data_IF_855673000621
#
_entry.id   IF_855673000621
#
_cell.length_a   1.000
_cell.length_b   1.000
_cell.length_c   1.000
_cell.angle_alpha   90.00
_cell.angle_beta   90.00
_cell.angle_gamma   90.00
#
_symmetry.space_group_name_H-M   'P 1'
#
loop_
_entity.id
_entity.type
_entity.pdbx_description
1 polymer ?
#
# COMPACT_ATOMS: atom_id res chain seq x y z
N UNK A 1 8.08 15.79 20.63
CA UNK A 1 8.12 15.03 19.52
C UNK A 1 9.42 14.04 18.87
N UNK A 2 9.53 12.73 19.40
CA UNK A 2 10.62 12.06 19.36
C UNK A 2 10.03 10.98 18.56
N UNK A 3 11.19 10.41 17.53
CA UNK A 3 11.53 9.25 16.73
C UNK A 3 11.09 8.11 17.53
N UNK A 4 11.19 7.90 18.82
CA UNK A 4 10.67 6.81 19.40
C UNK A 4 9.04 6.69 20.05
N UNK A 5 8.48 7.92 19.33
CA UNK A 5 6.95 7.70 19.52
C UNK A 5 6.39 7.02 18.36
N UNK A 6 7.28 7.18 17.07
CA UNK A 6 6.94 6.75 16.16
C UNK A 6 6.79 4.42 15.88
N UNK A 7 5.87 4.13 15.83
CA UNK A 7 5.54 2.84 15.81
C UNK A 7 5.39 1.99 14.28
N UNK A 8 5.87 1.36 13.96
CA UNK A 8 5.60 0.11 12.92
C UNK A 8 4.81 -1.24 13.02
N UNK A 9 3.82 -1.23 12.49
CA UNK A 9 3.30 -2.99 12.94
C UNK A 9 3.11 -3.32 10.81
N UNK A 10 4.66 -3.96 10.58
CA UNK A 10 4.64 -4.33 9.15
C UNK A 10 4.07 -6.27 9.22
N UNK A 11 3.69 -5.94 8.47
CA UNK A 11 3.29 -7.76 7.28
C UNK A 11 3.61 -7.65 6.04
N UNK A 12 4.18 -8.21 5.89
CA UNK A 12 4.68 -7.97 3.89
C UNK A 12 5.14 -9.38 3.31
N UNK A 13 5.36 -9.70 1.85
CA UNK A 13 5.69 -10.37 1.81
C UNK A 13 6.90 -11.71 1.89
N UNK A 14 7.73 -11.41 2.89
CA UNK A 14 8.59 -12.11 3.96
C UNK A 14 8.11 -12.43 4.83
N UNK A 15 7.61 -12.30 5.34
CA UNK A 15 6.84 -12.68 6.89
C UNK A 15 5.46 -13.05 7.22
N UNK A 16 4.30 -12.38 6.19
CA UNK A 16 3.63 -13.14 5.61
C UNK A 16 2.74 -13.47 4.41
N UNK A 17 1.77 -14.48 4.68
CA UNK A 17 1.91 -15.24 3.18
C UNK A 17 0.58 -14.09 2.88
N UNK A 18 -0.19 -14.30 1.17
CA UNK A 18 -0.68 -13.44 0.66
C UNK A 18 -2.01 -13.14 1.01
N UNK A 19 -2.87 -14.70 1.43
CA UNK A 19 -3.61 -14.77 2.15
C UNK A 19 -3.81 -13.92 3.83
N UNK A 20 -2.59 -13.92 4.58
CA UNK A 20 -2.59 -12.99 5.42
C UNK A 20 -3.02 -12.05 5.61
N UNK A 21 -2.19 -11.30 4.31
CA UNK A 21 -2.43 -10.00 3.76
C UNK A 21 -3.57 -9.46 3.64
N UNK A 22 -4.24 -10.32 2.58
CA UNK A 22 -5.53 -10.15 2.56
C UNK A 22 -6.81 -9.94 3.79
N UNK A 23 -6.58 -10.87 4.73
CA UNK A 23 -7.45 -10.51 6.05
C UNK A 23 -7.24 -9.26 6.73
N UNK A 24 -6.01 -8.36 6.07
CA UNK A 24 -5.96 -7.20 7.26
C UNK A 24 -6.19 -6.45 5.65
N UNK A 25 -6.74 -6.52 4.75
CA UNK A 25 -6.87 -5.09 3.68
C UNK A 25 -8.49 -5.01 3.74
N UNK A 26 -8.40 -3.15 4.22
CA UNK A 26 -10.05 -2.89 4.18
C UNK A 26 -9.47 -2.14 2.86
N UNK A 27 -11.32 -2.30 2.32
CA UNK A 27 -11.60 -1.63 1.00
C UNK A 27 -11.68 -0.11 1.23
N UNK A 28 -11.12 0.71 0.50
CA UNK A 28 -10.71 1.80 0.00
C UNK A 28 -12.06 2.88 0.40
N UNK A 29 -13.32 2.78 0.52
CA UNK A 29 -14.39 3.16 0.88
C UNK A 29 -14.81 3.09 2.76
N UNK A 30 -13.96 2.09 3.05
CA UNK A 30 -14.38 1.53 4.27
C UNK A 30 -13.09 2.23 5.45
N UNK A 31 -11.83 2.66 4.81
CA UNK A 31 -10.42 2.94 5.52
C UNK A 31 -10.94 4.17 6.24
N UNK A 32 -11.06 5.35 6.00
CA UNK A 32 -12.00 6.47 6.81
C UNK A 32 -12.31 6.33 8.18
N UNK A 33 -13.81 5.32 7.78
CA UNK A 33 -14.50 5.21 9.11
C UNK A 33 -13.91 3.80 10.01
N UNK A 34 -12.62 2.57 9.33
CA UNK A 34 -12.13 2.05 10.30
C UNK A 34 -10.88 2.76 10.96
N UNK A 35 -9.80 2.97 9.84
CA UNK A 35 -8.84 4.15 11.00
C UNK A 35 -9.31 4.93 11.95
N UNK A 36 -10.17 5.99 11.58
CA UNK A 36 -10.98 6.64 12.61
C UNK A 36 -11.32 5.91 13.97
N UNK A 37 -12.09 4.83 13.84
CA UNK A 37 -12.56 3.57 14.82
C UNK A 37 -10.77 3.61 15.52
N UNK A 38 -10.51 2.80 14.98
CA UNK A 38 -9.00 2.06 15.15
C UNK A 38 -8.46 2.93 15.86
N UNK A 39 -7.79 4.19 15.98
CA UNK A 39 -7.35 5.42 16.04
C UNK A 39 -7.46 5.74 17.86
N UNK A 40 -9.00 5.42 17.86
CA UNK A 40 -9.60 5.98 18.98
C UNK A 40 -9.82 4.85 20.21
N UNK A 41 -9.75 3.51 19.39
CA UNK A 41 -9.82 2.31 20.20
C UNK A 41 -8.10 2.14 20.63
N UNK A 42 -7.35 2.24 19.84
CA UNK A 42 -5.98 2.32 20.54
C UNK A 42 -5.70 3.36 21.41
N UNK A 43 -6.49 4.86 21.63
CA UNK A 43 -6.05 5.72 22.19
C UNK A 43 -4.63 6.52 21.26
N UNK A 44 -4.34 6.48 19.99
CA UNK A 44 -3.27 6.69 19.33
C UNK A 44 -3.09 8.13 18.69
N UNK A 45 -1.92 8.99 19.14
CA UNK A 45 -2.36 10.37 18.17
C UNK A 45 -2.43 10.35 16.88
N UNK A 46 -2.24 9.63 16.29
CA UNK A 46 -1.63 9.81 14.54
C UNK A 46 -1.63 8.39 13.99
N UNK A 47 -2.25 7.96 12.87
CA UNK A 47 -2.19 6.30 12.12
C UNK A 47 -2.05 7.14 11.04
N UNK A 48 -1.77 6.17 9.83
CA UNK A 48 -1.71 5.96 8.62
C UNK A 48 -1.48 4.66 8.08
N UNK A 49 -2.05 4.17 7.66
CA UNK A 49 -2.47 2.69 6.89
C UNK A 49 -1.77 2.78 5.24
N UNK A 50 -0.54 1.94 5.08
CA UNK A 50 -0.46 1.46 4.43
C UNK A 50 -0.15 0.27 3.48
N UNK A 51 -1.39 -0.21 2.36
CA UNK A 51 -1.85 -1.43 2.01
C UNK A 51 -1.22 -2.01 0.20
N UNK A 52 -0.97 -2.78 -0.11
CA UNK A 52 0.03 -2.67 -1.33
C UNK A 52 -0.66 -4.09 -1.29
N UNK A 53 -0.49 -4.61 -2.81
CA UNK A 53 -0.64 -6.23 -2.80
C UNK A 53 0.12 -7.45 -2.26
N UNK A 54 1.49 -6.64 -1.57
CA UNK A 54 2.95 -7.32 -1.01
C UNK A 54 2.89 -7.38 0.42
N UNK A 55 2.41 -6.14 1.37
CA UNK A 55 2.37 -5.36 2.84
C UNK A 55 1.16 -5.04 2.88
N UNK A 56 0.94 -4.80 4.53
CA UNK A 56 0.31 -4.15 5.05
C UNK A 56 0.99 -3.61 5.98
N UNK A 57 0.90 -2.06 6.11
CA UNK A 57 1.81 -1.48 7.21
C UNK A 57 0.96 -0.40 8.09
N UNK A 58 0.68 -0.42 9.47
CA UNK A 58 0.10 0.49 10.35
C UNK A 58 1.51 1.34 10.93
N UNK A 59 1.43 2.52 10.35
CA UNK A 59 2.54 3.52 10.78
C UNK A 59 1.64 4.28 11.53
N UNK A 60 2.05 4.48 13.36
CA UNK A 60 1.55 5.08 14.24
C UNK A 60 2.32 5.75 14.69
N UNK A 61 1.99 7.50 15.57
CA UNK A 61 2.69 7.93 16.53
C UNK A 61 1.70 7.72 18.11
N UNK A 62 2.03 7.68 18.76
CA UNK A 62 1.83 7.39 20.08
C UNK A 62 3.18 7.55 21.26
N UNK A 63 2.71 8.22 22.25
CA UNK A 63 4.70 8.37 23.38
C UNK A 63 4.05 7.01 24.25
N UNK A 64 3.03 6.42 24.24
CA UNK A 64 3.36 4.91 25.05
C UNK A 64 3.85 3.64 23.87
N UNK A 65 4.59 2.88 24.96
CA UNK A 65 5.56 1.91 23.68
C UNK A 65 4.56 1.04 23.51
N UNK A 66 4.49 0.92 21.95
CA UNK A 66 3.61 -0.52 21.45
C UNK A 66 3.78 -1.80 21.68
N UNK A 67 3.37 -1.71 23.25
CA UNK A 67 3.11 -3.95 23.27
C UNK A 67 2.47 -4.46 22.96
N UNK A 68 2.35 -5.74 23.19
CA UNK A 68 2.14 -7.09 22.62
C UNK A 68 0.19 -6.93 22.92
N UNK A 69 0.22 -6.36 23.99
CA UNK A 69 -1.36 -5.75 24.21
C UNK A 69 -1.94 -5.21 23.06
N UNK A 70 -1.14 -4.21 22.67
CA UNK A 70 -1.76 -3.23 21.64
C UNK A 70 -1.81 -3.87 20.24
N UNK A 71 -0.90 -4.94 19.66
CA UNK A 71 -1.04 -5.48 18.78
C UNK A 71 -1.83 -6.23 18.76
N UNK A 72 -2.53 -7.10 19.63
CA UNK A 72 -3.49 -7.97 19.69
C UNK A 72 -4.70 -7.01 19.48
N UNK A 73 -4.81 -5.89 20.37
CA UNK A 73 -6.17 -4.73 20.09
C UNK A 73 -6.28 -4.61 18.48
N UNK A 74 -4.79 -4.18 17.94
CA UNK A 74 -4.73 -4.04 16.83
C UNK A 74 -5.49 -5.15 15.62
N UNK A 75 -5.17 -5.83 15.70
CA UNK A 75 -5.56 -7.35 15.24
C UNK A 75 -7.19 -7.61 15.50
N UNK A 76 -7.42 -7.31 16.63
CA UNK A 76 -8.66 -7.91 17.02
C UNK A 76 -9.99 -6.95 15.98
N UNK A 77 -9.76 -5.69 15.64
CA UNK A 77 -10.61 -4.69 15.02
C UNK A 77 -10.58 -5.75 13.52
N UNK A 78 -10.14 -6.23 12.91
CA UNK A 78 -10.31 -7.46 12.01
C UNK A 78 -11.16 -8.03 11.92
N UNK A 79 -11.31 -8.95 13.14
CA UNK A 79 -12.25 -10.01 13.66
C UNK A 79 -11.80 -11.86 13.19
N UNK A 80 -10.18 -11.31 13.62
CA UNK A 80 -9.77 -12.76 13.05
C UNK A 80 -10.21 -13.78 13.76
N UNK A 81 -10.52 -14.95 13.18
CA UNK A 81 -10.71 -16.12 14.40
C UNK A 81 -9.18 -16.53 14.86
N UNK A 82 -9.42 -17.41 15.81
CA UNK A 82 -8.16 -18.09 17.13
C UNK A 82 -6.85 -18.22 16.36
N UNK A 83 -6.79 -19.18 15.21
CA UNK A 83 -5.92 -19.35 14.37
C UNK A 83 -5.11 -18.08 13.81
N UNK A 84 -6.40 -17.97 13.05
CA UNK A 84 -5.74 -16.34 11.96
C UNK A 84 -4.80 -15.36 12.76
N UNK A 85 -5.16 -15.25 14.55
CA UNK A 85 -5.45 -14.55 15.39
C UNK A 85 -3.27 -14.87 15.74
N UNK A 86 -3.51 -15.75 16.53
CA UNK A 86 -1.74 -16.54 16.30
C UNK A 86 -1.05 -16.52 15.30
N UNK A 87 -1.22 -16.48 14.36
CA UNK A 87 -0.84 -16.52 13.33
C UNK A 87 -0.23 -14.87 12.92
N UNK A 88 -1.00 -13.95 12.83
CA UNK A 88 -0.67 -12.50 12.64
C UNK A 88 -0.11 -11.73 13.55
N UNK A 89 0.19 -12.35 15.09
CA UNK A 89 0.71 -11.99 16.05
C UNK A 89 1.93 -12.61 16.26
N UNK A 90 2.72 -13.99 15.12
CA UNK A 90 3.58 -14.49 14.90
C UNK A 90 4.28 -13.93 14.27
N UNK A 91 3.70 -13.31 13.25
CA UNK A 91 4.71 -13.35 11.66
C UNK A 91 4.42 -11.66 11.71
N UNK A 92 4.12 -10.70 12.45
CA UNK A 92 3.95 -9.17 12.67
C UNK A 92 5.34 -9.23 12.92
N UNK A 93 5.98 -8.22 12.37
CA UNK A 93 7.21 -6.95 12.63
C UNK A 93 6.74 -5.94 13.10
N UNK A 94 6.79 -5.87 14.80
CA UNK A 94 6.92 -4.66 15.26
C UNK A 94 8.08 -3.69 15.30
N UNK A 95 7.92 -2.46 14.73
CA UNK A 95 9.11 -1.60 14.95
C UNK A 95 8.73 -0.15 15.92
N UNK A 96 9.99 0.37 16.78
CA UNK A 96 9.46 1.39 17.23
C UNK A 96 10.96 2.68 16.95
N UNK A 97 10.31 3.81 17.15
CA UNK A 97 11.87 5.04 17.17
C UNK A 97 12.65 4.75 15.84
N UNK A 98 13.89 4.66 16.09
CA UNK A 98 14.67 5.01 14.80
C UNK A 98 14.59 3.98 13.97
N UNK A 99 14.08 2.37 14.31
CA UNK A 99 14.01 1.76 13.89
C UNK A 99 12.97 1.16 12.49
N UNK A 100 11.76 2.04 13.11
CA UNK A 100 10.36 2.06 12.92
C UNK A 100 10.45 3.19 11.40
N UNK A 101 11.48 4.46 12.13
CA UNK A 101 11.60 5.63 11.35
C UNK A 101 12.66 4.88 9.54
N UNK A 102 13.74 4.43 9.44
CA UNK A 102 14.64 3.68 9.32
C UNK A 102 13.75 2.78 8.18
N UNK A 103 13.00 1.71 8.64
CA UNK A 103 12.00 1.02 7.85
C UNK A 103 10.88 1.83 7.10
N UNK A 104 10.22 2.64 7.39
CA UNK A 104 9.55 3.29 6.68
C UNK A 104 10.44 4.12 5.40
N UNK A 105 11.36 4.67 5.83
CA UNK A 105 12.46 5.37 4.79
C UNK A 105 12.93 4.24 3.94
N UNK A 106 13.18 2.84 4.32
CA UNK A 106 13.67 1.68 3.43
C UNK A 106 11.99 1.13 2.36
N UNK A 107 10.74 1.06 3.13
CA UNK A 107 9.96 1.14 2.13
C UNK A 107 9.99 2.09 1.28
N UNK A 108 9.55 3.32 1.41
CA UNK A 108 9.18 3.98 0.65
C UNK A 108 10.55 4.07 -0.46
N UNK A 109 11.61 4.31 -0.50
CA UNK A 109 12.48 3.79 -1.34
C UNK A 109 12.69 2.57 -2.07
N UNK A 110 11.48 1.84 -2.23
CA UNK A 110 11.20 0.14 -2.78
C UNK A 110 12.76 -0.71 -2.13
N UNK A 111 13.27 -0.33 -0.89
CA UNK A 111 14.55 -1.45 -0.71
C UNK A 111 13.51 -2.57 -0.30
N UNK A 112 12.40 -2.30 0.33
CA UNK A 112 11.71 -3.47 1.49
C UNK A 112 10.59 -4.18 -0.12
N UNK A 113 10.50 -3.70 -1.60
CA UNK A 113 9.35 -4.11 -2.26
C UNK A 113 9.89 -5.67 -2.69
N UNK A 114 9.01 -5.89 -3.42
CA UNK A 114 9.62 -7.38 -4.18
C UNK A 114 10.45 -7.10 -5.04
N UNK A 115 9.95 -6.25 -5.92
CA UNK A 115 11.08 -5.70 -6.88
C UNK A 115 12.30 -4.72 -6.60
N UNK A 116 13.05 -4.81 -5.81
CA UNK A 116 14.22 -3.80 -5.45
C UNK A 116 14.64 -2.87 -5.99
N UNK A 117 14.43 -1.48 -5.72
CA UNK A 117 13.92 -0.03 -6.30
C UNK A 117 13.26 0.36 -7.16
N UNK A 118 11.36 -0.37 -6.83
CA UNK A 118 10.43 -0.26 -7.48
C UNK A 118 10.30 1.24 -6.78
N UNK A 119 9.70 2.06 -8.07
CA UNK A 119 9.37 3.74 -7.86
C UNK A 119 7.69 3.43 -7.15
N UNK A 120 6.72 2.68 -7.30
CA UNK A 120 5.90 2.30 -7.34
C UNK A 120 4.97 2.50 -5.88
N UNK A 121 5.97 2.39 -5.11
CA UNK A 121 5.98 2.25 -3.53
C UNK A 121 6.00 3.41 -3.25
N UNK A 122 6.58 4.75 -3.54
CA UNK A 122 6.34 5.61 -3.24
C UNK A 122 5.12 6.61 -3.16
N UNK A 123 4.79 6.16 -4.21
CA UNK A 123 3.73 6.77 -4.86
C UNK A 123 2.72 6.21 -3.61
N UNK A 124 2.63 5.23 -3.40
CA UNK A 124 1.55 4.06 -2.21
C UNK A 124 1.73 4.80 -1.39
N UNK A 125 3.28 4.85 -0.86
CA UNK A 125 3.40 5.70 0.57
C UNK A 125 2.58 7.15 0.53
N UNK A 126 3.05 7.99 -0.25
CA UNK A 126 2.54 9.12 -0.72
C UNK A 126 1.35 9.46 -0.15
N UNK A 127 0.29 8.35 -1.25
CA UNK A 127 -1.14 8.20 -1.21
C UNK A 127 -1.81 8.23 0.29
N UNK A 128 -0.96 6.59 1.16
CA UNK A 128 -1.45 6.74 2.37
C UNK A 128 -1.28 7.54 3.58
N UNK A 129 -0.37 8.74 3.03
CA UNK A 129 0.04 9.53 4.03
C UNK A 129 -0.61 10.77 3.94
N UNK A 130 -1.17 11.11 2.70
CA UNK A 130 -2.24 12.00 2.37
C UNK A 130 -3.69 11.84 3.03
N UNK A 131 -3.87 10.34 2.11
CA UNK A 131 -5.19 10.09 2.98
C UNK A 131 -4.94 10.45 4.42
N UNK A 132 -4.35 9.70 5.01
CA UNK A 132 -4.69 9.83 6.69
C UNK A 132 -4.82 11.49 7.17
N UNK A 133 -3.59 12.19 6.58
CA UNK A 133 -4.28 13.84 7.06
C UNK A 133 -5.45 14.34 6.51
N UNK A 134 -5.49 13.77 4.92
CA UNK A 134 -6.83 14.88 4.63
C UNK A 134 -7.62 14.10 5.57
N UNK A 135 -8.21 12.63 6.15
CA UNK A 135 -9.18 12.38 7.04
C UNK A 135 -8.54 12.97 8.39
N UNK A 136 -7.72 14.08 8.70
CA UNK A 136 -7.37 14.33 9.93
C UNK A 136 -6.94 13.08 11.21
N UNK A 137 -6.42 12.27 10.40
CA UNK A 137 -5.58 11.16 11.26
C UNK A 137 -4.31 11.22 11.22
N UNK A 138 -3.85 12.23 10.95
CA UNK A 138 -2.55 12.65 11.02
C UNK A 138 -2.13 13.85 11.85
N UNK A 139 -1.17 12.87 13.06
CA UNK A 139 -0.83 14.16 13.54
C UNK A 139 0.20 14.81 13.12
N UNK A 140 0.68 15.98 14.05
CA UNK A 140 2.12 16.73 13.42
C UNK A 140 3.32 16.13 13.18
N UNK A 141 3.60 15.00 13.90
CA UNK A 141 4.80 14.23 14.01
C UNK A 141 4.48 13.47 12.85
N UNK A 142 3.39 12.60 12.38
CA UNK A 142 2.98 12.40 10.72
C UNK A 142 3.45 13.12 9.62
N UNK A 143 3.07 13.89 9.67
CA UNK A 143 2.87 15.21 8.55
C UNK A 143 4.50 15.66 8.39
N UNK A 144 5.27 15.99 9.28
CA UNK A 144 6.78 15.82 9.41
C UNK A 144 6.99 14.69 8.95
N UNK A 145 7.06 13.90 9.42
CA UNK A 145 8.01 12.43 8.78
C UNK A 145 7.71 12.18 7.52
N UNK A 146 6.38 12.29 6.92
CA UNK A 146 5.56 12.25 5.67
C UNK A 146 6.74 13.13 4.34
N UNK A 147 6.87 13.90 5.07
CA UNK A 147 7.85 15.39 4.12
C UNK A 147 9.34 14.80 3.64
N UNK A 148 9.80 14.01 5.06
CA UNK A 148 10.95 13.83 4.90
C UNK A 148 11.12 12.00 4.16
N UNK A 149 10.31 11.85 4.50
CA UNK A 149 10.11 10.17 3.88
C UNK A 149 10.18 10.24 2.17
N UNK A 150 9.36 11.29 1.73
CA UNK A 150 9.18 11.72 -0.05
C UNK A 150 10.53 12.24 -0.11
N UNK A 151 11.34 13.20 0.51
CA UNK A 151 12.17 13.52 -0.01
C UNK A 151 13.24 12.92 0.20
N UNK A 152 13.05 12.07 0.91
CA UNK A 152 15.02 10.51 1.20
C UNK A 152 14.69 9.70 0.13
N UNK A 153 13.18 9.37 0.01
CA UNK A 153 12.98 8.41 -1.21
C UNK A 153 13.75 8.69 -2.39
N UNK A 154 13.22 10.17 -3.19
CA UNK A 154 13.47 10.66 -4.36
C UNK A 154 15.01 10.93 -4.06
N UNK A 155 15.79 11.45 -3.20
CA UNK A 155 17.25 11.49 -2.71
C UNK A 155 17.91 9.78 -3.65
N UNK A 156 17.02 8.73 -2.97
CA UNK A 156 18.01 7.88 -2.78
C UNK A 156 17.78 7.47 -4.60
N UNK A 157 16.28 7.56 -4.89
CA UNK A 157 16.52 7.23 -6.59
C UNK A 157 17.02 8.09 -7.29
N UNK A 158 17.28 9.44 -7.10
CA UNK A 158 18.08 10.23 -7.88
C UNK A 158 19.29 9.65 -8.07
N UNK A 159 19.88 9.47 -7.01
CA UNK A 159 21.41 9.57 -6.76
C UNK A 159 22.20 8.69 -6.30
N UNK A 160 21.58 7.50 -6.33
CA UNK A 160 21.97 5.97 -6.36
C UNK A 160 21.38 5.31 -7.68
N UNK A 161 22.08 3.84 -8.10
CA UNK A 161 21.11 3.61 -9.20
C UNK A 161 20.61 2.07 -9.07
N UNK A 162 20.00 2.49 -7.55
CA UNK A 162 19.26 1.26 -6.98
C UNK A 162 17.62 1.25 -7.91
N UNK A 163 16.70 2.03 -8.61
CA UNK A 163 16.00 2.47 -9.64
C UNK A 163 16.49 2.24 -10.91
N UNK A 164 17.49 1.98 -11.09
CA UNK A 164 18.34 1.58 -12.32
C UNK A 164 17.56 0.09 -13.16
N UNK A 165 16.60 0.25 -14.24
CA UNK A 165 16.11 -1.23 -14.78
C UNK A 165 15.14 -1.90 -13.61
N UNK A 166 14.83 -1.03 -12.76
CA UNK A 166 13.25 -1.71 -12.04
C UNK A 166 12.60 -1.66 -13.05
N UNK A 167 12.13 -3.24 -12.78
CA UNK A 167 10.87 -3.54 -13.49
C UNK A 167 9.84 -4.08 -12.00
N UNK A 168 8.17 -3.37 -12.32
CA UNK A 168 7.84 -3.15 -11.71
C UNK A 168 6.73 -4.40 -11.72
N UNK A 169 6.04 -4.95 -10.70
CA UNK A 169 5.27 -6.37 -10.81
C UNK A 169 4.36 -6.53 -12.14
N UNK A 170 3.97 -5.11 -11.87
CA UNK A 170 3.05 -4.43 -13.58
C UNK A 170 3.55 -4.86 -14.97
N UNK A 171 5.36 -4.50 -14.63
CA UNK A 171 6.09 -4.60 -16.16
C UNK A 171 6.40 -5.90 -16.32
N UNK A 172 6.92 -6.98 -14.91
CA UNK A 172 7.07 -8.20 -15.00
C UNK A 172 5.53 -9.15 -15.55
N UNK A 173 4.27 -9.14 -15.05
CA UNK A 173 2.88 -9.50 -15.69
C UNK A 173 2.85 -9.17 -17.02
N UNK A 174 3.47 -8.24 -17.83
CA UNK A 174 2.82 -7.52 -18.80
C UNK A 174 4.10 -8.01 -19.60
N UNK A 175 5.10 -8.61 -19.49
CA UNK A 175 6.19 -9.28 -20.41
C UNK A 175 5.55 -10.78 -20.04
N UNK A 176 5.36 -11.16 -19.40
CA UNK A 176 4.53 -12.37 -19.01
C UNK A 176 3.73 -12.89 -20.52
N UNK A 177 2.60 -11.78 -20.00
CA UNK A 177 1.48 -11.48 -21.01
C UNK A 177 2.02 -11.20 -22.78
N UNK A 178 3.29 -10.18 -22.72
CA UNK A 178 3.67 -10.56 -23.82
C UNK A 178 4.65 -11.74 -24.68
N UNK A 179 4.95 -12.47 -23.95
CA UNK A 179 5.16 -13.54 -24.29
C UNK A 179 4.29 -14.79 -24.74
N UNK A 180 3.20 -14.64 -24.86
CA UNK A 180 1.98 -15.16 -24.77
C UNK A 180 1.40 -15.15 -26.32
N UNK A 181 1.98 -14.00 -27.01
CA UNK A 181 1.71 -14.15 -28.65
C UNK A 181 0.15 -13.78 -28.46
N UNK A 182 -0.32 -13.07 -28.06
CA UNK A 182 -1.79 -12.45 -27.77
C UNK A 182 -2.02 -11.70 -28.99
N UNK A 183 -2.52 -11.40 -30.26
CA UNK A 183 -2.72 -10.80 -31.25
C UNK A 183 -3.78 -9.54 -30.56
N UNK A 184 -3.70 -8.24 -31.52
CA UNK A 184 -3.67 -7.20 -30.93
C UNK A 184 -5.26 -6.65 -30.88
N UNK A 185 -5.96 -7.57 -32.04
CA UNK A 185 -7.42 -7.57 -31.80
C UNK A 185 -8.28 -8.95 -31.26
N UNK A 186 -7.34 -9.40 -30.23
CA UNK A 186 -8.02 -10.30 -29.44
C UNK A 186 -8.65 -9.91 -28.63
N UNK A 187 -9.91 -10.25 -28.12
CA UNK A 187 -10.48 -9.92 -26.88
C UNK A 187 -9.99 -10.07 -25.48
N UNK A 188 -9.90 -9.14 -25.07
CA UNK A 188 -9.13 -8.77 -23.73
C UNK A 188 -10.36 -8.42 -22.88
N UNK A 189 -10.32 -9.50 -21.37
CA UNK A 189 -11.32 -8.93 -20.36
C UNK A 189 -10.36 -8.47 -18.89
N UNK A 190 -10.92 -7.10 -18.71
CA UNK A 190 -9.83 -6.18 -17.58
C UNK A 190 -10.75 -6.73 -16.56
N UNK A 191 -10.40 -6.97 -15.16
CA UNK A 191 -11.35 -6.51 -14.10
C UNK A 191 -10.81 -6.23 -12.91
N UNK A 192 -11.34 -4.87 -12.89
CA UNK A 192 -10.86 -3.70 -11.36
C UNK A 192 -10.22 -2.32 -12.89
N UNK A 193 -10.71 -1.01 -11.65
CA UNK A 193 -10.14 -0.07 -12.63
C UNK A 193 -10.00 0.63 -11.48
N UNK A 194 -8.93 -0.36 -10.62
CA UNK A 194 -7.27 0.75 -9.98
C UNK A 194 -6.12 0.90 -10.78
N UNK A 195 -5.36 1.32 -9.81
CA UNK A 195 -4.02 1.62 -10.68
C UNK A 195 -3.43 1.06 -11.28
N UNK A 196 -3.47 -0.51 -10.27
CA UNK A 196 -2.33 -1.63 -11.46
C UNK A 196 -3.14 -1.61 -12.75
N UNK A 197 -4.57 -1.77 -12.67
CA UNK A 197 -5.04 -2.12 -14.21
C UNK A 197 -4.70 -0.74 -15.18
N UNK A 198 -5.09 0.29 -14.56
CA UNK A 198 -4.27 1.46 -14.97
C UNK A 198 -3.41 1.38 -15.94
N UNK A 199 -2.29 0.98 -15.14
CA UNK A 199 -1.08 0.60 -15.44
C UNK A 199 -0.93 -0.40 -16.42
N UNK A 200 -1.69 -1.31 -16.55
CA UNK A 200 -1.59 -2.45 -17.96
C UNK A 200 -2.40 -1.82 -18.96
N UNK A 201 -3.55 -0.70 -18.55
CA UNK A 201 -4.24 -0.12 -19.70
C UNK A 201 -4.04 0.75 -20.30
N UNK A 202 -2.56 1.14 -20.19
CA UNK A 202 -1.54 2.16 -20.65
C UNK A 202 -0.59 1.24 -21.82
N UNK A 203 -0.29 0.02 -21.28
CA UNK A 203 0.05 -1.06 -22.33
C UNK A 203 -0.39 -1.73 -23.02
N UNK A 204 -1.49 -2.28 -22.88
CA UNK A 204 -2.48 -2.41 -23.91
C UNK A 204 -2.89 -1.55 -25.35
N UNK A 205 -3.00 -0.21 -24.74
CA UNK A 205 -3.49 0.88 -25.62
C UNK A 205 -2.02 1.26 -26.41
N UNK A 206 -0.72 1.12 -25.94
CA UNK A 206 0.83 1.30 -26.76
C UNK A 206 0.49 -0.04 -27.30
N UNK A 207 0.17 -0.99 -27.30
CA UNK A 207 0.45 -1.83 -28.16
C UNK A 207 -0.71 -2.12 -29.16
N UNK A 208 -2.03 -1.01 -29.06
CA UNK A 208 -2.60 -1.13 -30.47
C UNK A 208 -3.81 -1.94 -29.93
N UNK A 209 -3.99 -2.88 -28.82
CA UNK A 209 -5.22 -3.54 -28.45
C UNK A 209 -6.63 -3.02 -28.57
N UNK A 210 -7.47 -3.13 -29.09
CA UNK A 210 -8.69 -2.41 -29.53
C UNK A 210 -10.19 -3.45 -28.94
N UNK A 211 -9.91 -4.60 -29.05
CA UNK A 211 -11.28 -5.41 -28.32
C UNK A 211 -10.56 -5.49 -26.76
N UNK A 212 -10.99 -4.26 -25.95
CA UNK A 212 -11.10 -4.71 -24.41
C UNK A 212 -12.67 -4.08 -23.98
N UNK A 213 -12.60 -4.91 -22.98
CA UNK A 213 -13.46 -4.74 -21.95
C UNK A 213 -13.42 -4.94 -20.49
N UNK A 214 -13.93 -3.32 -20.24
CA UNK A 214 -13.35 -3.13 -18.50
C UNK A 214 -14.36 -3.07 -17.57
N UNK A 215 -14.68 -4.36 -16.64
CA UNK A 215 -15.33 -4.57 -15.41
C UNK A 215 -14.91 -3.79 -14.19
N UNK A 216 -15.98 -3.55 -13.23
CA UNK A 216 -15.40 -3.10 -12.36
C UNK A 216 -16.68 -2.88 -11.41
N UNK A 217 -17.21 -2.96 -10.33
CA UNK A 217 -18.07 -2.81 -9.29
C UNK A 217 -18.71 -1.29 -9.17
N UNK A 218 -17.46 -0.75 -9.33
CA UNK A 218 -17.99 1.13 -9.70
C UNK A 218 -18.04 0.80 -11.17
N UNK A 219 -19.23 1.07 -11.89
CA UNK A 219 -19.39 1.36 -13.07
C UNK A 219 -18.25 2.35 -13.52
N UNK A 220 -18.77 3.37 -13.19
CA UNK A 220 -18.17 5.21 -13.61
C UNK A 220 -16.66 4.92 -13.62
N UNK A 221 -15.75 3.74 -12.12
CA UNK A 221 -14.54 3.77 -12.92
C UNK A 221 -13.98 2.71 -13.60
N UNK A 222 -15.18 1.94 -14.04
CA UNK A 222 -14.84 1.13 -15.49
C UNK A 222 -14.83 2.31 -16.89
N UNK A 223 -15.45 2.88 -16.54
CA UNK A 223 -16.05 4.01 -17.32
C UNK A 223 -14.84 4.95 -17.64
N UNK A 224 -14.39 5.57 -17.25
CA UNK A 224 -13.48 6.46 -16.65
C UNK A 224 -12.23 5.94 -17.35
N UNK A 225 -11.83 4.68 -17.08
CA UNK A 225 -10.73 3.53 -17.78
C UNK A 225 -10.74 3.25 -18.99
N UNK A 226 -12.10 2.72 -19.85
CA UNK A 226 -11.83 2.46 -20.85
C UNK A 226 -12.37 3.50 -21.87
N UNK A 227 -13.25 4.19 -21.71
CA UNK A 227 -14.06 5.46 -22.75
C UNK A 227 -13.12 6.23 -23.36
N UNK A 228 -11.75 6.79 -22.81
CA UNK A 228 -10.84 7.61 -23.58
C UNK A 228 -10.64 6.56 -24.66
N UNK A 229 -9.75 5.53 -24.64
CA UNK A 229 -9.12 4.39 -25.41
C UNK A 229 -10.47 3.73 -26.23
N UNK A 230 -11.99 4.39 -26.58
CA UNK A 230 -12.55 3.53 -26.80
C UNK A 230 -12.74 2.13 -26.80
N UNK A 231 -12.88 1.79 -25.45
CA UNK A 231 -12.99 0.32 -24.79
C UNK A 231 -14.36 0.19 -24.71
N UNK A 232 -15.00 -0.82 -24.33
CA UNK A 232 -16.04 -1.07 -23.95
C UNK A 232 -16.24 -1.70 -22.15
N UNK A 233 -17.31 -1.07 -21.25
CA UNK A 233 -16.93 -1.10 -19.91
C UNK A 233 -18.58 -1.84 -19.20
N UNK A 234 -18.49 -1.91 -18.21
CA UNK A 234 -19.63 -2.70 -17.56
C UNK A 234 -19.79 -2.64 -16.12
N UNK A 235 -20.14 -3.29 -15.31
CA UNK A 235 -20.70 -3.93 -13.97
C UNK A 235 -19.68 -5.15 -13.96
N UNK A 236 -19.71 -5.86 -12.56
CA UNK A 236 -19.24 -6.87 -12.29
C UNK A 236 -19.89 -8.06 -12.45
N UNK A 237 -21.82 -7.22 -12.91
CA UNK A 237 -22.53 -8.43 -12.59
C UNK A 237 -22.43 -8.62 -14.10
N UNK A 238 -22.16 -8.38 -14.82
CA UNK A 238 -21.98 -8.97 -16.37
C UNK A 238 -20.56 -9.52 -16.91
N UNK A 239 -20.06 -10.23 -15.47
CA UNK A 239 -18.92 -11.04 -15.70
C UNK A 239 -19.05 -12.35 -16.30
N UNK A 240 -19.80 -13.18 -15.92
CA UNK A 240 -20.60 -14.41 -16.59
C UNK A 240 -20.69 -14.06 -18.30
N UNK A 241 -21.30 -13.71 -18.79
CA UNK A 241 -21.83 -12.87 -20.05
C UNK A 241 -20.28 -12.44 -20.80
N UNK A 242 -19.72 -11.86 -20.29
CA UNK A 242 -17.78 -11.73 -20.37
C UNK A 242 -17.44 -12.79 -20.92
N UNK A 243 -17.23 -13.18 -19.78
CA UNK A 243 -16.45 -14.82 -20.22
C UNK A 243 -16.93 -15.72 -21.05
N UNK A 244 -18.51 -15.75 -21.35
CA UNK A 244 -18.78 -16.56 -22.41
C UNK A 244 -18.34 -16.33 -23.77
N UNK A 245 -17.85 -14.93 -23.85
CA UNK A 245 -17.41 -14.62 -25.43
C UNK A 245 -15.79 -14.79 -25.50
N UNK A 246 -15.27 -15.84 -24.87
CA UNK A 246 -14.03 -16.67 -24.57
C UNK A 246 -12.62 -15.29 -24.53
N UNK A 247 -12.54 -14.47 -23.79
CA UNK A 247 -11.93 -13.93 -23.94
C UNK A 247 -10.13 -14.29 -23.66
N UNK A 248 -9.20 -13.83 -24.87
CA UNK A 248 -7.98 -14.65 -25.07
C UNK A 248 -7.02 -14.18 -23.64
N UNK A 249 -7.06 -13.22 -23.17
CA UNK A 249 -6.78 -12.90 -21.69
C UNK A 249 -7.20 -11.99 -20.56
N UNK A 250 -6.86 -12.45 -19.34
CA UNK A 250 -7.90 -11.76 -18.46
C UNK A 250 -7.20 -10.73 -17.91
N UNK A 251 -7.36 -10.25 -17.33
CA UNK A 251 -6.21 -8.87 -16.22
C UNK A 251 -6.94 -8.45 -14.81
N UNK A 252 -6.92 -9.26 -13.91
CA UNK A 252 -7.78 -9.73 -12.37
C UNK A 252 -6.71 -8.13 -11.67
N UNK A 253 -7.29 -7.44 -11.11
CA UNK A 253 -6.75 -6.85 -10.14
C UNK A 253 -7.44 -5.81 -9.21
N UNK A 254 -8.46 -6.81 -8.26
CA UNK A 254 -9.28 -5.77 -7.68
C UNK A 254 -8.82 -5.74 -5.77
N UNK A 255 -9.69 -5.14 -5.08
CA UNK A 255 -9.13 -5.52 -3.85
C UNK A 255 -10.51 -5.77 -3.25
N UNK A 256 -11.15 -7.17 -3.53
CA UNK A 256 -11.79 -7.77 -3.24
C UNK A 256 -11.30 -8.89 -2.38
N UNK A 257 -11.92 -9.33 -1.36
CA UNK A 257 -12.08 -10.38 -0.21
C UNK A 257 -12.81 -11.47 -0.65
N UNK A 258 -13.92 -11.66 -2.07
CA UNK A 258 -13.80 -12.52 -2.46
C UNK A 258 -13.81 -13.22 -3.97
N UNK A 259 -13.54 -14.26 -3.98
CA UNK A 259 -12.89 -14.84 -5.44
C UNK A 259 -13.84 -14.38 -6.53
N UNK A 260 -13.38 -14.06 -7.68
CA UNK A 260 -13.94 -13.12 -8.58
C UNK A 260 -14.08 -14.04 -9.66
N UNK A 261 -13.17 -14.99 -10.15
CA UNK A 261 -13.41 -16.03 -11.16
C UNK A 261 -13.57 -17.25 -9.70
N UNK A 262 -14.42 -17.84 -9.41
CA UNK A 262 -14.78 -19.11 -8.85
C UNK A 262 -15.16 -20.11 -9.33
N UNK A 263 -16.16 -21.52 -8.64
CA UNK A 263 -16.53 -22.00 -9.30
C UNK A 263 -17.53 -22.08 -10.59
N UNK A 264 -18.41 -20.80 -10.06
CA UNK A 264 -19.11 -20.37 -11.07
C UNK A 264 -19.09 -20.19 -12.28
N UNK A 265 -17.93 -18.57 -12.37
CA UNK A 265 -17.09 -18.56 -13.43
C UNK A 265 -16.44 -20.03 -14.04
N UNK A 266 -16.05 -20.18 -13.02
CA UNK A 266 -15.19 -21.94 -14.16
C UNK A 266 -16.09 -22.41 -15.19
N UNK A 267 -17.38 -22.70 -14.79
CA UNK A 267 -18.33 -23.76 -15.52
C UNK A 267 -18.77 -22.59 -16.82
N UNK A 268 -18.53 -21.21 -16.85
CA UNK A 268 -19.11 -20.33 -17.86
C UNK A 268 -18.22 -19.94 -18.97
N UNK A 269 -16.75 -20.04 -18.04
CA UNK A 269 -15.51 -19.84 -19.35
C UNK A 269 -15.18 -20.91 -20.27
N UNK A 270 -15.29 -20.55 -21.48
CA UNK A 270 -15.23 -21.74 -22.25
C UNK A 270 -14.10 -22.64 -23.00
N UNK A 271 -14.03 -23.78 -23.20
CA UNK A 271 -12.70 -24.50 -22.91
C UNK A 271 -11.76 -23.52 -24.37
N UNK A 272 -11.03 -23.16 -24.08
CA UNK A 272 -9.80 -22.31 -25.22
C UNK A 272 -8.57 -22.18 -24.07
N UNK A 273 -7.75 -21.73 -24.99
CA UNK A 273 -6.29 -21.00 -24.04
C UNK A 273 -6.46 -20.00 -23.52
N UNK A 274 -6.79 -19.83 -22.41
CA UNK A 274 -7.03 -18.68 -21.91
C UNK A 274 -5.79 -18.27 -20.49
N UNK A 275 -5.32 -16.78 -21.12
CA UNK A 275 -4.26 -16.58 -20.22
C UNK A 275 -4.49 -15.38 -19.16
N UNK A 276 -4.11 -15.61 -17.82
CA UNK A 276 -5.09 -14.62 -16.77
C UNK A 276 -3.83 -14.20 -15.76
N UNK A 277 -3.83 -12.59 -16.12
CA UNK A 277 -2.94 -12.86 -14.96
C UNK A 277 -3.58 -11.95 -13.49
N UNK A 278 -3.18 -12.41 -12.72
CA UNK A 278 -4.24 -12.28 -11.50
C UNK A 278 -3.21 -11.60 -10.55
N UNK A 279 -3.33 -9.98 -10.17
CA UNK A 279 -2.39 -9.21 -9.59
C UNK A 279 -3.23 -8.83 -8.21
N UNK A 280 -4.28 -9.35 -8.03
CA UNK A 280 -5.44 -9.31 -6.58
C UNK A 280 -4.40 -9.82 -5.55
N UNK A 281 -4.98 -8.67 -4.30
CA UNK A 281 -4.81 -9.17 -3.33
C UNK A 281 -5.53 -9.27 -2.07
N UNK A 282 -6.15 -10.43 -1.75
CA UNK A 282 -6.19 -11.98 -2.20
C UNK A 282 -6.23 -12.03 -3.37
N UNK A 283 -5.90 -13.60 -3.81
CA UNK A 283 -6.09 -14.04 -5.43
C UNK A 283 -7.23 -13.88 -5.51
N UNK A 284 -7.64 -13.53 -6.74
CA UNK A 284 -9.47 -12.90 -7.09
C UNK A 284 -9.01 -14.55 -8.22
N UNK A 285 -8.50 -15.52 -8.35
CA UNK A 285 -8.43 -16.67 -9.36
C UNK A 285 -9.18 -18.16 -7.96
N UNK A 286 -9.82 -18.97 -8.40
CA UNK A 286 -9.98 -19.51 -7.62
C UNK A 286 -9.38 -20.96 -7.74
N UNK A 287 -9.63 -22.08 -7.35
CA UNK A 287 -8.63 -23.91 -7.24
C UNK A 287 -9.33 -24.14 -8.47
N UNK A 288 -10.18 -24.18 -8.92
CA UNK A 288 -11.04 -24.68 -9.23
C UNK A 288 -10.97 -23.88 -11.11
N UNK A 289 -10.93 -22.45 -11.16
CA UNK A 289 -9.88 -22.24 -12.93
C UNK A 289 -8.17 -21.76 -12.64
N UNK A 290 -7.77 -22.18 -11.47
CA UNK A 290 -6.21 -22.62 -11.63
C UNK A 290 -5.82 -23.58 -12.39
N UNK A 291 -6.76 -24.80 -11.97
CA UNK A 291 -6.28 -26.03 -11.90
C UNK A 291 -6.81 -26.69 -13.30
N UNK A 292 -7.19 -25.88 -14.30
CA UNK A 292 -7.85 -25.95 -15.83
C UNK A 292 -6.37 -26.15 -16.73
N UNK A 293 -6.53 -27.32 -17.48
CA UNK A 293 -5.36 -27.18 -18.50
C UNK A 293 -5.51 -26.34 -19.38
N UNK A 294 -6.38 -25.60 -20.07
CA UNK A 294 -6.50 -25.15 -20.55
C UNK A 294 -6.55 -23.32 -20.43
N UNK A 295 -6.05 -22.90 -19.08
CA UNK A 295 -5.88 -21.78 -18.48
C UNK A 295 -4.79 -21.88 -17.81
N UNK A 296 -4.05 -20.74 -18.36
CA UNK A 296 -2.36 -20.49 -17.90
C UNK A 296 -2.50 -19.13 -16.93
N UNK A 297 -2.28 -19.34 -15.68
CA UNK A 297 -2.79 -18.27 -14.88
C UNK A 297 -1.20 -17.94 -14.14
N UNK A 298 -0.79 -16.71 -14.60
CA UNK A 298 0.20 -16.01 -13.44
C UNK A 298 -0.17 -14.66 -12.57
N UNK A 299 -0.05 -15.14 -11.44
CA UNK A 299 -0.23 -14.25 -10.30
C UNK A 299 1.35 -13.97 -9.75
N UNK A 300 1.28 -13.35 -8.62
CA UNK A 300 2.00 -12.76 -7.76
C UNK A 300 3.19 -13.26 -7.99
N UNK A 301 2.56 -14.50 -6.80
CA UNK A 301 3.68 -15.68 -6.60
C UNK A 301 4.87 -16.10 -7.93
N UNK A 302 3.87 -16.33 -8.59
CA UNK A 302 4.71 -16.59 -10.26
C UNK A 302 5.87 -15.83 -10.34
N UNK A 303 5.37 -14.52 -10.44
CA UNK A 303 6.25 -13.39 -10.69
C UNK A 303 7.71 -13.10 -9.98
N UNK A 304 7.27 -13.75 -8.91
CA UNK A 304 8.32 -12.95 -7.18
C UNK A 304 10.22 -13.79 -8.07
N UNK A 305 10.09 -15.23 -8.79
CA UNK A 305 11.23 -15.70 -8.94
C UNK A 305 11.84 -15.06 -10.06
N UNK A 306 11.39 -14.34 -11.13
CA UNK A 306 11.14 -13.53 -12.29
C UNK A 306 12.26 -11.91 -11.71
N UNK A 307 11.41 -11.34 -10.58
CA UNK A 307 12.00 -10.48 -9.87
C UNK A 307 13.11 -10.28 -9.14
N UNK A 308 13.41 -11.89 -8.64
CA UNK A 308 14.67 -11.93 -7.63
C UNK A 308 15.86 -11.92 -8.93
N UNK A 309 15.76 -12.89 -9.90
CA UNK A 309 16.66 -12.78 -10.65
C UNK A 309 17.56 -11.34 -11.01
N UNK A 310 16.50 -10.66 -11.43
CA UNK A 310 17.05 -8.74 -11.94
C UNK A 310 18.08 -7.94 -10.59
N UNK A 311 18.07 -9.07 -9.49
CA UNK A 311 18.42 -8.01 -8.29
C UNK A 311 20.19 -7.37 -8.47
N UNK A 312 20.73 -8.41 -9.02
CA UNK A 312 22.12 -8.74 -8.53
C UNK A 312 23.21 -7.08 -9.07
N UNK A 313 22.69 -6.22 -9.91
CA UNK A 313 23.23 -4.97 -10.19
C UNK A 313 22.85 -4.12 -9.19
N UNK A 314 21.85 -4.23 -8.57
CA UNK A 314 21.00 -3.20 -7.67
C UNK A 314 21.67 -3.50 -6.20
N UNK A 315 21.81 -4.61 -5.56
CA UNK A 315 22.77 -4.79 -4.54
C UNK A 315 23.36 -3.97 -4.31
N UNK A 316 24.56 -4.03 -5.57
CA UNK A 316 25.59 -2.65 -5.21
C UNK A 316 25.51 -1.68 -4.78
N UNK A 317 24.47 -0.89 -5.36
CA UNK A 317 23.76 0.29 -4.47
C UNK A 317 23.35 0.61 -3.23
N UNK A 318 23.11 -0.73 -2.57
CA UNK A 318 22.67 -0.86 -1.20
C UNK A 318 23.32 0.08 -0.35
N UNK A 319 24.83 0.06 0.18
CA UNK A 319 25.11 0.55 0.87
C UNK A 319 25.41 2.42 0.56
N UNK A 320 25.19 3.10 -0.83
CA UNK A 320 24.67 4.52 -1.07
C UNK A 320 23.51 4.79 -0.65
N UNK A 321 22.52 4.17 -0.95
CA UNK A 321 21.40 3.64 0.07
C UNK A 321 20.61 3.95 1.34
N UNK A 322 21.90 3.31 1.59
CA UNK A 322 21.80 3.50 3.27
C UNK A 322 22.33 4.55 4.11
N UNK A 323 23.37 4.77 3.46
CA UNK A 323 23.96 6.52 3.75
C UNK A 323 23.18 7.53 3.52
N UNK A 324 22.03 7.58 2.86
CA UNK A 324 21.37 8.34 2.71
C UNK A 324 20.36 8.39 3.54
N UNK A 325 19.71 6.91 3.68
CA UNK A 325 18.91 6.93 4.58
C UNK A 325 19.30 7.06 6.31
N UNK A 326 20.00 7.02 6.88
CA UNK A 326 21.26 7.18 7.53
C UNK A 326 21.21 8.59 8.36
N UNK A 327 21.48 9.26 7.38
CA UNK A 327 21.69 10.96 7.01
C UNK A 327 19.77 11.23 7.48
N UNK A 328 18.35 10.57 7.17
CA UNK A 328 18.18 11.28 6.96
C UNK A 328 17.44 10.61 8.38
N UNK A 329 17.38 9.73 9.09
CA UNK A 329 16.89 9.70 10.17
C UNK A 329 17.59 10.70 10.84
N UNK A 330 18.38 10.91 11.48
CA UNK A 330 19.18 11.89 12.13
C UNK A 330 18.53 13.50 11.68
N UNK A 331 18.19 13.90 10.35
CA UNK A 331 18.11 14.75 10.04
C UNK A 331 16.56 14.95 10.59
N UNK A 332 15.05 13.99 10.56
CA UNK A 332 14.01 13.55 11.06
C UNK A 332 14.48 14.08 12.22
N UNK A 333 15.18 12.91 13.30
CA UNK A 333 15.02 13.30 14.96
C UNK A 333 15.39 15.06 15.34
N UNK A 334 16.29 15.75 14.25
CA UNK A 334 16.46 17.11 14.44
C UNK A 334 15.16 17.74 14.22
N UNK A 335 14.70 17.69 13.34
CA UNK A 335 13.40 18.12 12.38
C UNK A 335 12.18 18.25 14.11
N UNK A 336 12.27 16.53 14.22
CA UNK A 336 10.88 16.85 15.45
C UNK A 336 11.46 17.31 16.71
N UNK A 337 12.43 17.42 17.06
CA UNK A 337 13.10 18.30 18.46
C UNK A 337 13.02 19.77 17.82
N UNK A 338 13.52 20.04 17.25
CA UNK A 338 13.05 21.87 17.03
C UNK A 338 11.54 22.03 16.83
N UNK A 339 10.75 21.13 16.35
CA UNK A 339 8.81 21.30 16.27
C UNK A 339 8.18 21.40 17.37
N UNK A 340 9.11 20.31 18.41
CA UNK A 340 9.21 20.27 19.85
C UNK A 340 9.37 21.48 20.96
N UNK A 341 10.20 22.17 20.15
CA UNK A 341 10.70 23.93 20.67
C UNK A 341 9.90 24.61 20.15
N UNK A 342 9.50 24.98 19.52
CA UNK A 342 8.77 25.44 18.30
C UNK A 342 7.20 25.77 19.01
N UNK A 343 6.98 24.57 19.46
CA UNK A 343 5.19 24.69 19.90
C UNK A 343 5.41 24.85 21.59
N UNK A 344 6.50 24.78 22.19
CA UNK A 344 6.57 25.14 23.79
C UNK A 344 6.80 26.31 23.77
N UNK A 345 7.63 27.47 22.57
CA UNK A 345 7.95 28.54 22.38
C UNK A 345 6.12 29.32 22.21
N UNK A 346 5.36 28.69 21.27
CA UNK A 346 4.09 29.54 20.88
C UNK A 346 3.18 29.33 22.37
N UNK A 347 3.35 28.38 23.06
CA UNK A 347 2.84 28.69 24.57
C UNK A 347 3.27 29.90 25.34
N UNK A 348 4.93 30.02 25.32
CA UNK A 348 5.09 30.77 26.46
C UNK A 348 4.53 32.49 26.44
N UNK A 349 4.38 33.09 25.78
CA UNK A 349 3.03 34.26 25.82
C UNK A 349 2.32 34.33 26.58
N UNK A 350 1.46 33.67 26.31
CA UNK A 350 -0.13 32.79 27.55
C UNK A 350 0.08 32.64 29.18
N UNK A 351 1.58 31.92 29.21
CA UNK A 351 2.21 31.22 29.62
C UNK A 351 2.87 32.63 31.19
N UNK A 352 3.43 33.64 30.27
CA UNK A 352 4.12 35.00 30.77
C UNK A 352 3.15 35.70 31.37
N UNK A 353 1.95 35.47 30.64
CA UNK A 353 0.62 36.35 30.49
C UNK A 353 -0.31 36.14 32.14
N UNK A 354 -0.54 34.58 32.23
CA UNK A 354 -1.25 34.38 33.44
C UNK A 354 -0.24 34.31 34.35
N UNK A 355 0.87 34.22 34.38
CA UNK A 355 1.67 34.30 36.01
C UNK A 355 1.77 35.84 36.23
N UNK A 356 2.25 36.72 34.79
CA UNK A 356 1.40 38.28 35.35
C UNK A 356 0.36 38.63 35.80
N UNK A 357 -0.50 38.22 35.76
CA UNK A 357 -2.19 38.71 36.06
C UNK A 357 -2.17 38.00 37.24
N UNK A 358 -1.22 36.75 37.57
CA UNK A 358 -1.76 35.96 39.25
C UNK A 358 -0.28 37.03 40.10
N UNK A 359 0.49 37.15 39.38
CA UNK A 359 1.37 38.08 40.88
C UNK A 359 0.84 39.47 40.67
N UNK A 360 0.08 39.99 40.08
CA UNK A 360 -0.52 41.45 39.96
C UNK A 360 -1.96 41.47 40.81
N UNK A 361 -2.86 40.02 40.75
CA UNK A 361 -3.98 39.90 41.66
C UNK A 361 -3.15 40.05 42.64
N UNK A 362 -2.09 39.25 43.50
CA UNK A 362 -1.44 39.03 44.53
C UNK A 362 -0.97 40.26 45.45
N UNK A 363 -0.29 41.09 44.44
CA UNK A 363 0.04 42.62 45.04
C UNK A 363 -1.52 43.66 45.22
N UNK A 364 -2.30 43.43 44.42
CA UNK A 364 -3.50 44.05 44.81
C UNK A 364 -4.23 43.34 45.93
N UNK A 365 -4.00 41.95 45.90
CA UNK A 365 -5.18 41.68 47.25
C UNK A 365 -4.05 41.88 48.75
N UNK A 366 -2.92 42.46 48.56
CA UNK A 366 -2.09 42.26 49.63
C UNK A 366 -2.37 44.20 49.90
N UNK A 367 -2.66 44.97 48.86
CA UNK A 367 -2.61 46.14 49.26
C UNK A 367 -4.14 46.83 49.68
N UNK A 368 -5.01 45.89 50.18
CA UNK A 368 -6.40 46.25 50.81
C UNK A 368 -6.64 45.64 52.05
#
# INVERSE_FOLDING_TARGET
MKPANLHIVSLNHRNATIEQLGKLHVTEDRQKAFLANLKAHLGIQGIAYLTTCNRVEFIMVDEAYFCMGRLQQLFQAFEPNTEDMRSLMANAMVLHGDDAVRHLFRVAAGLESMVLGEREILTQVRSAMERSREWHLAGDQLRITERIVIETAKQVFTKTDIARNSVSVNALGWKAFLAKGIASDASILMIGAGQTNANIARYLEKQGHTDVRVLNRTTEKARALAEPRGWTWGSLETLSASLESQPAAIFLCTGSDVLVLDDDQAAVLPDGNTFILDLSVPSGVGPTVRNRPDVDVVDIAALKPIADRNTGGRRAALGDCQRIIDSAVTGLTQRLQQREVELALKELPALLAAVRNTALGEVFAQEL
#
